data_IF_220141118384
#
_entry.id   IF_220141118384
#
_cell.length_a   1.000
_cell.length_b   1.000
_cell.length_c   1.000
_cell.angle_alpha   90.00
_cell.angle_beta   90.00
_cell.angle_gamma   90.00
#
_symmetry.space_group_name_H-M   'P 1'
#
loop_
_entity.id
_entity.type
_entity.pdbx_description
1 polymer ?
#
# COMPACT_ATOMS: atom_id res chain seq x y z
N UNK A 1 61.45 23.68 9.89
CA UNK A 1 61.48 25.05 9.84
C UNK A 1 60.05 25.21 10.29
N UNK A 2 59.13 25.15 11.48
CA UNK A 2 58.11 25.68 11.88
C UNK A 2 56.90 24.49 11.39
N UNK A 3 56.81 23.73 12.54
CA UNK A 3 55.68 23.17 13.69
C UNK A 3 54.53 24.16 13.82
N UNK A 4 53.58 23.33 14.16
CA UNK A 4 52.49 23.40 15.15
C UNK A 4 51.39 22.58 14.53
N UNK A 5 50.46 21.40 15.60
CA UNK A 5 50.57 21.33 16.62
C UNK A 5 49.17 20.71 16.70
N UNK A 6 49.01 19.17 16.57
CA UNK A 6 47.83 18.68 17.80
C UNK A 6 46.61 19.21 18.38
N UNK A 7 45.50 18.28 18.68
CA UNK A 7 45.14 17.24 18.97
C UNK A 7 43.57 16.99 19.46
N UNK A 8 43.47 15.43 19.31
CA UNK A 8 42.12 14.67 20.44
C UNK A 8 41.20 15.55 19.96
N UNK A 9 40.27 14.76 20.35
CA UNK A 9 39.03 14.79 20.87
C UNK A 9 37.70 14.30 20.60
N UNK A 10 36.92 13.05 21.12
CA UNK A 10 36.05 12.41 21.53
C UNK A 10 34.51 13.11 21.31
N UNK A 11 33.59 12.21 20.91
CA UNK A 11 32.19 12.29 20.90
C UNK A 11 31.94 12.45 22.39
N UNK A 12 30.63 12.05 22.78
CA UNK A 12 29.16 12.39 21.93
C UNK A 12 28.32 13.49 22.41
N UNK A 13 26.49 13.58 21.68
CA UNK A 13 25.24 14.16 22.11
C UNK A 13 25.44 15.56 23.42
N UNK A 14 24.85 16.51 23.18
CA UNK A 14 23.79 16.98 23.91
C UNK A 14 22.46 17.54 22.88
N UNK A 15 21.68 17.84 23.85
CA UNK A 15 19.79 17.85 23.12
C UNK A 15 19.85 19.89 23.27
N UNK A 16 19.10 20.37 22.32
CA UNK A 16 18.40 21.73 22.82
C UNK A 16 17.67 21.71 21.45
N UNK A 17 16.00 21.56 21.78
CA UNK A 17 14.65 22.22 21.37
C UNK A 17 14.57 23.51 21.74
N UNK A 18 14.57 24.49 20.64
CA UNK A 18 13.50 25.68 20.28
C UNK A 18 13.45 26.63 19.13
N UNK A 19 12.52 26.46 18.42
CA UNK A 19 11.75 27.61 17.98
C UNK A 19 10.64 27.11 17.43
N UNK A 20 9.42 26.73 17.57
CA UNK A 20 8.23 26.61 17.16
C UNK A 20 7.53 27.93 17.34
N UNK A 21 6.65 28.71 16.52
CA UNK A 21 5.69 29.25 16.57
C UNK A 21 5.57 29.99 15.27
N UNK A 22 6.41 30.25 14.54
CA UNK A 22 6.04 31.42 13.14
C UNK A 22 5.64 30.74 11.73
N UNK A 23 5.26 29.54 11.55
CA UNK A 23 5.12 28.77 10.70
C UNK A 23 3.15 28.59 10.57
N UNK A 24 2.73 28.82 11.48
CA UNK A 24 1.08 28.26 11.90
C UNK A 24 0.41 29.52 10.81
N UNK A 25 1.17 30.55 10.60
CA UNK A 25 0.24 31.65 10.27
C UNK A 25 0.52 31.81 8.55
N UNK A 26 0.98 30.80 7.63
CA UNK A 26 0.85 31.30 6.09
C UNK A 26 0.39 29.99 5.75
N UNK A 27 0.12 28.59 6.61
CA UNK A 27 -1.15 27.76 5.91
C UNK A 27 -2.66 28.32 6.01
N UNK A 28 -2.87 29.09 6.97
CA UNK A 28 -4.11 29.05 6.90
C UNK A 28 -4.77 30.21 5.99
N UNK A 29 -4.43 30.78 5.02
CA UNK A 29 -4.53 32.00 4.04
C UNK A 29 -4.93 30.63 2.35
N UNK A 30 -4.53 29.52 2.12
CA UNK A 30 -4.67 28.74 0.87
C UNK A 30 -5.76 28.14 1.21
N UNK A 31 -6.53 27.92 2.19
CA UNK A 31 -7.61 26.79 2.10
C UNK A 31 -9.25 28.00 1.87
N UNK A 32 -9.06 28.41 0.90
CA UNK A 32 -10.41 28.93 0.37
C UNK A 32 -10.41 28.74 -1.35
N UNK A 33 -10.66 27.89 -1.74
CA UNK A 33 -10.78 27.91 -2.96
C UNK A 33 -12.25 26.84 -3.52
N UNK A 34 -13.19 27.41 -4.10
CA UNK A 34 -14.23 26.58 -3.78
C UNK A 34 -14.00 25.80 -5.19
N UNK A 35 -13.81 24.10 -5.21
CA UNK A 35 -13.64 23.76 -5.96
C UNK A 35 -12.75 22.46 -6.33
N UNK A 36 -11.98 22.27 -5.20
CA UNK A 36 -10.88 21.06 -5.00
C UNK A 36 -11.19 19.51 -4.62
N UNK A 37 -11.17 18.89 -5.34
CA UNK A 37 -10.93 17.33 -5.27
C UNK A 37 -10.48 17.32 -3.66
N UNK A 38 -11.14 16.99 -2.23
CA UNK A 38 -10.70 16.49 -1.13
C UNK A 38 -9.59 15.04 -1.46
N UNK A 39 -8.21 15.15 -1.40
CA UNK A 39 -7.70 14.28 -1.14
C UNK A 39 -8.27 13.77 0.12
N UNK A 40 -8.46 12.67 0.58
CA UNK A 40 -8.58 11.86 1.29
C UNK A 40 -7.89 13.34 2.86
N UNK A 41 -8.77 13.76 3.66
CA UNK A 41 -8.35 14.55 4.29
C UNK A 41 -7.15 14.05 5.02
N UNK A 42 -5.65 13.87 5.55
CA UNK A 42 -4.54 13.33 5.86
C UNK A 42 -4.19 14.41 6.89
N UNK A 43 -4.71 14.60 8.58
CA UNK A 43 -4.37 15.13 9.03
C UNK A 43 -3.09 14.80 9.08
N UNK A 44 -2.54 16.23 9.46
CA UNK A 44 -1.38 16.54 9.79
C UNK A 44 -0.71 16.38 11.31
N UNK A 45 -0.67 14.91 11.61
CA UNK A 45 -0.48 15.00 13.05
C UNK A 45 0.76 13.79 13.66
N UNK A 46 0.18 12.75 12.80
CA UNK A 46 0.42 11.06 13.45
C UNK A 46 1.47 10.60 11.94
N UNK A 47 1.38 10.83 11.12
CA UNK A 47 1.81 10.04 9.60
C UNK A 47 3.26 9.79 9.60
N UNK A 48 4.23 10.71 9.88
CA UNK A 48 5.58 10.47 9.70
C UNK A 48 6.43 9.34 10.19
N UNK A 49 5.50 8.68 11.69
CA UNK A 49 5.86 7.77 12.49
C UNK A 49 5.43 6.34 11.40
N UNK A 50 3.99 6.52 11.16
CA UNK A 50 2.97 5.67 10.68
C UNK A 50 3.84 4.96 9.39
N UNK A 51 4.48 5.98 8.48
CA UNK A 51 5.62 5.73 7.27
C UNK A 51 6.59 4.92 7.42
N UNK A 52 6.91 5.29 8.44
CA UNK A 52 8.52 4.75 9.07
C UNK A 52 8.08 3.14 9.87
N UNK A 53 7.14 2.94 10.01
CA UNK A 53 6.50 1.80 10.76
C UNK A 53 6.61 0.85 9.59
N UNK A 54 6.25 0.47 8.38
CA UNK A 54 6.04 -0.07 7.01
C UNK A 54 7.10 -0.08 6.57
N UNK A 55 8.29 0.69 6.68
CA UNK A 55 9.63 0.46 5.97
C UNK A 55 10.74 0.21 6.35
N UNK A 56 10.95 -0.20 7.80
CA UNK A 56 12.33 -0.81 8.68
C UNK A 56 12.12 -1.71 9.74
N UNK A 57 11.52 -2.39 10.16
CA UNK A 57 11.15 -3.67 10.95
C UNK A 57 9.76 -4.34 11.19
N UNK A 58 9.20 -4.09 9.81
CA UNK A 58 8.08 -5.21 9.90
C UNK A 58 7.96 -6.62 10.34
N UNK A 59 7.41 -7.48 11.36
CA UNK A 59 7.14 -8.59 11.37
C UNK A 59 6.70 -9.67 10.12
N UNK A 60 6.17 -8.75 9.12
CA UNK A 60 5.97 -9.15 7.79
C UNK A 60 6.85 -10.14 6.71
N UNK A 61 8.48 -9.35 6.85
CA UNK A 61 9.50 -9.62 6.01
C UNK A 61 10.02 -11.18 6.57
N UNK A 62 9.60 -11.30 7.71
CA UNK A 62 10.34 -12.94 8.34
C UNK A 62 9.76 -14.06 7.96
N UNK A 63 8.32 -13.87 8.18
CA UNK A 63 7.00 -15.03 8.20
C UNK A 63 7.09 -15.71 6.27
N UNK A 64 6.60 -14.37 5.54
CA UNK A 64 6.36 -14.62 3.99
C UNK A 64 7.49 -15.12 3.49
N UNK A 65 9.02 -14.39 3.95
CA UNK A 65 10.19 -15.49 3.05
C UNK A 65 10.38 -16.28 2.83
N UNK A 66 10.35 -17.44 3.87
CA UNK A 66 10.33 -18.69 4.09
C UNK A 66 9.73 -19.91 3.13
N UNK A 67 8.60 -19.80 3.12
CA UNK A 67 7.83 -20.34 1.23
C UNK A 67 6.70 -19.55 1.55
N UNK A 68 6.53 -19.03 0.03
CA UNK A 68 4.86 -18.45 -0.20
C UNK A 68 4.33 -19.56 -0.03
N UNK A 69 2.85 -19.68 0.23
CA UNK A 69 2.03 -20.82 0.04
C UNK A 69 1.81 -21.40 -1.65
N UNK A 70 2.76 -22.47 -2.03
CA UNK A 70 3.02 -22.60 -3.18
C UNK A 70 0.79 -22.93 -4.17
N UNK A 71 0.49 -22.89 -3.28
CA UNK A 71 -1.17 -23.24 -3.76
C UNK A 71 -1.43 -22.15 -4.31
N UNK A 72 -0.73 -20.56 -4.16
CA UNK A 72 -1.45 -19.58 -4.66
C UNK A 72 -0.49 -18.71 -5.93
N UNK A 73 0.02 -19.97 -6.32
CA UNK A 73 1.12 -19.79 -7.83
C UNK A 73 -0.31 -19.78 -8.81
N UNK A 74 0.00 -18.14 -9.72
CA UNK A 74 -0.95 -18.74 -10.30
C UNK A 74 -2.60 -18.78 -10.73
N UNK A 75 -3.14 -19.02 -8.78
CA UNK A 75 -4.15 -18.99 -8.72
C UNK A 75 -5.44 -18.82 -9.33
N UNK A 76 -4.93 -17.27 -9.85
CA UNK A 76 -5.63 -16.40 -10.56
C UNK A 76 -5.51 -16.47 -12.44
N UNK A 77 -4.85 -17.40 -12.93
CA UNK A 77 -4.47 -17.75 -14.02
C UNK A 77 -6.19 -17.67 -15.52
N UNK A 78 -6.95 -18.21 -14.73
CA UNK A 78 -8.09 -18.92 -15.46
C UNK A 78 -9.34 -17.83 -15.14
N UNK A 79 -8.73 -16.93 -14.57
CA UNK A 79 -10.14 -16.27 -14.10
C UNK A 79 -10.04 -16.26 -12.72
N UNK A 80 -11.17 -15.29 -12.04
CA UNK A 80 -11.49 -15.41 -10.42
C UNK A 80 -12.50 -14.54 -10.28
N UNK A 81 -13.44 -15.33 -9.05
CA UNK A 81 -14.61 -14.33 -9.02
C UNK A 81 -14.12 -13.77 -7.29
N UNK A 82 -15.17 -12.60 -7.03
CA UNK A 82 -15.44 -12.16 -5.69
C UNK A 82 -14.44 -12.76 -4.41
N UNK A 83 -15.22 -13.86 -4.87
CA UNK A 83 -14.83 -15.41 -3.76
C UNK A 83 -13.62 -16.16 -3.69
N UNK A 84 -12.85 -16.12 -4.27
CA UNK A 84 -11.42 -16.61 -5.12
C UNK A 84 -10.97 -15.04 -4.81
N UNK A 85 -11.22 -14.31 -4.77
CA UNK A 85 -10.29 -12.72 -3.94
C UNK A 85 -10.48 -12.64 -2.92
N UNK A 86 -11.20 -12.77 -2.21
CA UNK A 86 -11.65 -12.83 -0.23
C UNK A 86 -10.81 -13.84 -0.45
N UNK A 87 -10.65 -15.41 -0.46
CA UNK A 87 -9.58 -16.59 -0.30
C UNK A 87 -8.36 -15.86 -0.50
N UNK A 88 -7.79 -15.93 -1.17
CA UNK A 88 -6.60 -15.05 -1.37
C UNK A 88 -6.10 -14.01 -0.87
N UNK A 89 -6.90 -12.70 -0.86
CA UNK A 89 -6.54 -11.88 -0.59
C UNK A 89 -6.56 -11.58 1.27
N UNK A 90 -7.43 -12.67 1.83
CA UNK A 90 -7.68 -12.90 3.36
C UNK A 90 -5.93 -13.58 3.18
N UNK A 91 -6.11 -14.69 2.85
CA UNK A 91 -4.53 -15.35 3.16
C UNK A 91 -3.42 -14.46 3.28
N UNK A 92 -3.15 -13.85 2.26
CA UNK A 92 -2.07 -12.98 2.02
C UNK A 92 -2.34 -12.22 3.19
N UNK A 93 -3.24 -11.14 3.76
CA UNK A 93 -3.91 -10.46 4.85
C UNK A 93 -3.05 -11.58 5.88
N UNK A 94 -3.72 -12.09 6.33
CA UNK A 94 -3.73 -13.53 7.57
C UNK A 94 -1.77 -13.42 7.62
N UNK A 95 -1.17 -13.61 6.63
CA UNK A 95 -0.06 -14.52 6.86
C UNK A 95 1.12 -12.88 6.53
N UNK A 96 1.18 -11.87 6.15
CA UNK A 96 2.10 -10.81 5.94
C UNK A 96 1.61 -9.36 6.38
N UNK A 97 0.17 -9.00 6.61
CA UNK A 97 -0.45 -8.34 7.43
C UNK A 97 -0.88 -7.44 6.02
N UNK A 98 -0.71 -7.44 5.00
CA UNK A 98 -0.92 -6.42 3.87
C UNK A 98 -2.19 -6.81 3.80
N UNK A 99 -3.11 -5.34 3.39
CA UNK A 99 -4.04 -5.46 3.07
C UNK A 99 -4.35 -5.49 1.58
N UNK A 100 -4.28 -6.30 0.55
CA UNK A 100 -5.54 -6.14 -0.41
C UNK A 100 -6.61 -5.86 -1.33
N UNK A 101 -6.37 -5.08 -2.28
CA UNK A 101 -8.16 -5.04 -2.73
C UNK A 101 -7.99 -5.15 -3.99
N UNK A 102 -9.36 -5.28 -4.48
CA UNK A 102 -9.86 -5.73 -6.03
C UNK A 102 -10.48 -4.95 -6.28
N UNK A 103 -10.54 -3.94 -7.28
CA UNK A 103 -11.35 -2.98 -8.16
C UNK A 103 -12.00 -3.31 -9.34
N UNK A 104 -13.53 -4.01 -8.96
CA UNK A 104 -14.01 -4.26 -10.33
C UNK A 104 -14.81 -3.13 -10.99
N UNK A 105 -14.37 -3.02 -12.64
CA UNK A 105 -15.09 -2.63 -13.50
C UNK A 105 -16.83 -1.78 -13.09
N UNK A 106 -17.40 -2.59 -12.65
CA UNK A 106 -18.95 -2.68 -12.33
C UNK A 106 -19.34 -3.61 -11.51
N UNK A 107 -20.27 -3.50 -10.59
CA UNK A 107 -20.89 -4.52 -10.10
C UNK A 107 -22.93 -4.15 -10.85
N UNK A 108 -23.37 -5.63 -10.98
CA UNK A 108 -25.21 -5.69 -11.24
C UNK A 108 -25.41 -6.83 -10.47
N UNK A 109 -27.01 -7.33 -10.69
CA UNK A 109 -27.96 -8.21 -9.82
C UNK A 109 -26.82 -9.87 -9.81
N UNK A 110 -25.74 -10.19 -10.74
CA UNK A 110 -25.40 -11.18 -10.69
C UNK A 110 -23.91 -11.15 -9.63
N UNK A 111 -23.61 -10.05 -9.36
CA UNK A 111 -22.42 -9.56 -8.83
C UNK A 111 -21.34 -8.54 -9.32
N UNK A 112 -19.92 -8.54 -8.81
CA UNK A 112 -19.30 -7.82 -9.17
C UNK A 112 -18.63 -8.35 -11.02
N UNK A 113 -18.05 -7.73 -11.76
CA UNK A 113 -17.30 -8.38 -13.06
C UNK A 113 -16.96 -7.30 -14.08
N UNK A 114 -16.42 -7.57 -15.28
CA UNK A 114 -15.26 -6.96 -15.60
C UNK A 114 -13.99 -7.07 -15.80
N UNK A 115 -13.01 -5.86 -15.90
CA UNK A 115 -12.19 -5.82 -16.12
C UNK A 115 -12.03 -5.39 -14.64
N UNK A 116 -10.52 -6.03 -13.40
CA UNK A 116 -10.02 -5.58 -12.17
C UNK A 116 -8.55 -5.54 -12.20
N UNK A 117 -8.83 -4.49 -11.29
CA UNK A 117 -7.01 -3.86 -11.02
C UNK A 117 -6.87 -4.12 -9.55
N UNK A 118 -5.79 -4.94 -8.87
CA UNK A 118 -5.36 -4.98 -7.49
C UNK A 118 -4.56 -3.59 -6.92
N UNK A 119 -4.88 -3.28 -6.26
CA UNK A 119 -4.57 -2.28 -5.35
C UNK A 119 -4.06 -2.56 -3.61
N UNK A 120 -3.05 -2.03 -3.34
CA UNK A 120 -2.64 -2.03 -1.35
C UNK A 120 -3.19 -0.90 -0.80
N UNK A 121 -4.14 -1.41 -0.05
CA UNK A 121 -4.95 -0.76 1.14
C UNK A 121 -3.61 -0.11 1.70
N UNK A 122 -2.85 0.69 2.00
CA UNK A 122 -2.19 1.55 3.49
C UNK A 122 -3.20 2.04 4.47
N UNK A 123 -4.12 1.83 4.58
CA UNK A 123 -4.50 2.78 5.59
C UNK A 123 -5.49 3.44 5.51
N UNK A 124 -6.52 3.80 6.18
CA UNK A 124 -7.78 4.72 6.04
C UNK A 124 -8.08 4.81 4.88
N UNK A 125 -8.42 3.87 3.79
CA UNK A 125 -9.25 4.10 2.62
C UNK A 125 -8.34 4.40 1.53
N UNK A 126 -7.00 4.38 1.60
CA UNK A 126 -5.65 5.07 1.30
C UNK A 126 -5.08 3.96 0.35
N UNK A 127 -5.20 4.25 -1.02
CA UNK A 127 -4.59 3.11 -1.87
C UNK A 127 -3.29 3.44 -2.72
N UNK A 128 -2.57 2.24 -2.79
CA UNK A 128 -1.44 2.38 -4.01
C UNK A 128 -1.74 1.38 -5.06
N UNK A 129 -0.58 1.39 -6.00
CA UNK A 129 -0.60 0.35 -7.15
C UNK A 129 -0.08 -0.98 -6.65
N UNK A 130 -0.81 -1.91 -6.90
CA UNK A 130 0.30 -3.38 -6.67
C UNK A 130 1.22 -3.45 -8.01
N UNK A 131 2.46 -3.29 -7.09
CA UNK A 131 3.70 -2.97 -7.89
C UNK A 131 4.75 -4.31 -7.66
N UNK A 132 5.54 -5.03 -8.28
CA UNK A 132 6.42 -6.09 -8.10
C UNK A 132 5.70 -6.81 -8.43
N UNK A 133 6.27 -8.30 -8.20
CA UNK A 133 5.80 -9.69 -9.24
C UNK A 133 4.76 -10.13 -8.62
N UNK A 134 3.70 -9.97 -7.52
CA UNK A 134 2.93 -10.29 -6.63
C UNK A 134 1.45 -10.42 -7.70
N UNK A 135 1.73 -9.43 -8.17
CA UNK A 135 0.30 -9.62 -9.78
C UNK A 135 0.32 -10.57 -10.69
N UNK A 136 1.68 -10.46 -11.15
CA UNK A 136 1.84 -11.77 -11.96
C UNK A 136 2.14 -12.77 -11.49
N UNK A 137 2.71 -13.26 -10.30
CA UNK A 137 2.77 -14.56 -9.49
C UNK A 137 1.10 -15.21 -9.57
N UNK A 138 0.57 -14.24 -8.84
CA UNK A 138 -0.92 -15.02 -8.82
C UNK A 138 -1.66 -15.19 -10.60
N UNK A 139 -1.15 -14.50 -11.16
CA UNK A 139 -2.08 -14.21 -12.32
C UNK A 139 -1.43 -15.08 -13.66
N UNK A 140 -0.18 -15.17 -13.41
CA UNK A 140 0.72 -15.73 -14.79
C UNK A 140 0.45 -17.43 -14.19
N UNK A 141 0.16 -18.54 -15.36
CA UNK A 141 0.73 -19.60 -15.47
C UNK A 141 1.52 -20.16 -14.94
N UNK A 142 1.46 -20.99 -13.85
CA UNK A 142 2.56 -21.25 -13.14
C UNK A 142 3.69 -22.36 -13.73
N UNK A 143 3.44 -22.63 -15.10
CA UNK A 143 4.34 -24.06 -15.62
C UNK A 143 4.90 -22.74 -16.96
N UNK A 144 4.29 -21.58 -17.18
CA UNK A 144 5.02 -20.41 -17.80
C UNK A 144 6.71 -20.71 -17.57
N UNK A 145 7.59 -19.80 -18.33
CA UNK A 145 8.79 -19.39 -17.92
C UNK A 145 8.69 -18.01 -17.73
N UNK A 146 7.37 -17.38 -18.02
CA UNK A 146 7.27 -15.62 -18.08
C UNK A 146 7.00 -15.44 -16.61
N UNK A 147 6.14 -16.94 -15.56
CA UNK A 147 5.86 -16.57 -14.00
C UNK A 147 6.74 -16.60 -13.09
N UNK A 148 6.85 -15.45 -12.82
CA UNK A 148 8.09 -15.10 -11.70
C UNK A 148 7.60 -16.52 -10.40
N UNK A 149 8.75 -17.41 -10.10
CA UNK A 149 8.71 -18.29 -9.21
C UNK A 149 8.59 -18.25 -7.96
N UNK A 150 8.56 -16.73 -7.52
CA UNK A 150 8.28 -15.82 -6.24
C UNK A 150 7.59 -14.61 -6.36
N UNK A 151 6.92 -14.59 -5.39
CA UNK A 151 5.55 -13.26 -5.18
C UNK A 151 6.66 -11.87 -4.93
N UNK A 152 8.09 -11.95 -4.68
CA UNK A 152 8.93 -10.71 -4.34
C UNK A 152 8.38 -10.87 -2.83
N UNK A 153 8.83 -9.37 -1.63
CA UNK A 153 9.08 -9.44 -0.41
C UNK A 153 7.73 -8.65 -0.50
N UNK A 154 6.70 -8.61 0.42
CA UNK A 154 5.84 -8.00 0.85
C UNK A 154 6.06 -6.21 0.83
N UNK A 155 7.36 -6.03 0.99
CA UNK A 155 7.93 -4.41 1.24
C UNK A 155 8.26 -4.03 -0.43
N UNK A 156 7.85 -5.18 -1.46
CA UNK A 156 7.95 -4.86 -2.61
C UNK A 156 6.72 -4.50 -3.56
N UNK A 157 5.69 -4.61 -2.80
CA UNK A 157 4.34 -5.05 -3.78
C UNK A 157 3.11 -3.80 -3.82
N UNK A 158 4.00 -2.29 -2.98
CA UNK A 158 3.21 -1.10 -2.86
C UNK A 158 3.81 0.02 -3.91
N UNK A 159 3.09 0.34 -4.78
CA UNK A 159 3.45 1.30 -5.58
C UNK A 159 3.32 2.36 -5.67
N UNK A 160 3.01 3.53 -6.32
CA UNK A 160 2.44 4.94 -6.64
C UNK A 160 0.97 5.12 -5.62
N UNK A 161 1.06 6.16 -5.34
CA UNK A 161 -0.48 6.67 -4.62
C UNK A 161 -1.32 6.53 -6.08
N UNK A 162 -2.33 6.19 -5.78
CA UNK A 162 -3.64 6.38 -6.53
C UNK A 162 -4.60 7.31 -6.43
N UNK A 163 -5.08 7.93 -7.46
CA UNK A 163 -5.88 9.49 -7.50
C UNK A 163 -7.05 9.14 -6.38
N UNK A 164 -7.81 7.78 -6.19
CA UNK A 164 -8.99 7.87 -5.69
C UNK A 164 -9.24 7.06 -3.79
N UNK A 165 -10.06 7.06 -3.66
CA UNK A 165 -9.92 6.33 -2.24
C UNK A 165 -10.84 5.83 -2.34
N UNK A 166 -11.27 4.44 -1.10
CA UNK A 166 -11.95 3.56 -1.08
C UNK A 166 -13.59 3.91 -1.00
N UNK A 167 -13.34 5.34 -0.31
CA UNK A 167 -14.76 5.69 -0.17
C UNK A 167 -15.75 6.23 -1.22
N UNK A 168 -14.73 6.39 -2.39
CA UNK A 168 -15.40 7.06 -3.31
C UNK A 168 -16.04 5.75 -4.39
N UNK A 169 -15.64 4.68 -4.25
CA UNK A 169 -16.09 3.20 -4.52
C UNK A 169 -18.15 3.60 -4.12
N UNK A 170 -18.66 3.20 -5.26
CA UNK A 170 -20.22 3.41 -5.11
C UNK A 170 -20.89 1.79 -4.21
N UNK A 171 -19.60 0.73 -4.63
CA UNK A 171 -20.45 -0.91 -3.79
C UNK A 171 -18.45 -1.37 -3.61
N UNK A 172 -18.80 -2.15 -2.37
CA UNK A 172 -17.81 -2.82 -1.48
C UNK A 172 -18.57 -3.94 -1.01
N UNK A 173 -17.89 -5.37 -0.42
CA UNK A 173 -18.28 -6.51 0.15
C UNK A 173 -17.69 -5.99 1.46
N UNK A 174 -16.86 -5.25 2.42
CA UNK A 174 -16.55 -4.21 3.22
C UNK A 174 -15.24 -5.08 3.36
N UNK A 175 -13.80 -5.65 2.56
CA UNK A 175 -12.91 -5.54 2.90
C UNK A 175 -12.01 -5.96 1.73
N UNK A 176 -12.13 -6.58 0.79
CA UNK A 176 -11.26 -7.30 -0.59
C UNK A 176 -11.79 -6.69 -1.61
N UNK A 177 -13.35 -6.63 -2.00
CA UNK A 177 -13.55 -6.66 -3.11
C UNK A 177 -14.59 -4.70 -3.00
N UNK A 178 -14.43 -4.06 -4.37
CA UNK A 178 -14.87 -2.68 -4.57
C UNK A 178 -15.58 -2.71 -6.71
N UNK A 179 -16.03 -1.69 -6.44
CA UNK A 179 -16.81 -1.59 -7.84
C UNK A 179 -16.54 -0.05 -8.04
N UNK A 180 -16.14 0.32 -9.37
CA UNK A 180 -16.37 1.95 -9.58
C UNK A 180 -17.82 1.96 -9.80
N UNK A 181 -18.85 1.13 -10.68
CA UNK A 181 -20.23 1.30 -10.74
C UNK A 181 -20.91 0.75 -10.91
N UNK A 182 -22.04 0.98 -10.79
CA UNK A 182 -23.46 0.11 -10.66
C UNK A 182 -23.95 -0.01 -11.62
N UNK A 183 -24.08 -1.24 -12.30
CA UNK A 183 -24.93 -1.13 -13.72
C UNK A 183 -26.16 -2.38 -13.61
N UNK A 184 -27.12 -1.68 -14.13
CA UNK A 184 -28.84 -2.04 -13.94
C UNK A 184 -29.29 -2.64 -14.52
#
# INVERSE_FOLDING_TARGET
MTMVGTASGLNPFEFGIAASKDLAKTVQELVHQPGGRVLCDVEPGDNLETLAAIGADHPCDRRWSDAPVPELRGCMDDGYTAEDVNRVFGQIHHDCGITLVCVWDYYDAYGPGGNSQFHVDVGTGTLRELAGELCRWLNENPHSPASPPHPGAPSTWAGDLVEFCLDDLPWHDGRHNYAVRHDI
#
